data_IF_718637558148
#
_entry.id   IF_718637558148
#
_cell.length_a   1.000
_cell.length_b   1.000
_cell.length_c   1.000
_cell.angle_alpha   90.00
_cell.angle_beta   90.00
_cell.angle_gamma   90.00
#
_symmetry.space_group_name_H-M   'P 1'
#
loop_
_entity.id
_entity.type
_entity.pdbx_description
1 polymer ?
#
# COMPACT_ATOMS: atom_id res chain seq x y z
N UNK A 1 45.70 -8.58 55.10
CA UNK A 1 45.22 -10.25 55.43
C UNK A 1 44.21 -10.36 55.38
N UNK A 2 43.52 -10.42 53.80
CA UNK A 2 43.68 -12.15 53.70
C UNK A 2 42.07 -12.43 54.17
N UNK A 3 40.86 -12.81 53.59
CA UNK A 3 40.97 -13.73 52.57
C UNK A 3 39.17 -14.02 51.92
N UNK A 4 39.17 -14.13 50.87
CA UNK A 4 37.86 -14.40 49.97
C UNK A 4 37.89 -16.24 50.38
N UNK A 5 36.43 -16.19 50.57
CA UNK A 5 36.05 -17.92 50.39
C UNK A 5 34.74 -17.63 50.39
N UNK A 6 34.04 -18.27 48.80
CA UNK A 6 33.74 -19.34 48.05
C UNK A 6 32.77 -19.97 48.52
N UNK A 7 31.38 -20.03 48.11
CA UNK A 7 31.12 -21.11 47.14
C UNK A 7 30.62 -22.78 47.61
N UNK A 8 29.74 -23.10 47.39
CA UNK A 8 29.17 -24.60 46.96
C UNK A 8 28.25 -25.45 47.65
N UNK A 9 27.09 -25.49 47.07
CA UNK A 9 26.46 -26.90 46.40
C UNK A 9 25.88 -27.76 47.96
N UNK A 10 24.74 -28.57 47.88
CA UNK A 10 24.17 -29.60 47.55
C UNK A 10 22.50 -29.96 47.39
N UNK A 11 21.99 -30.54 46.60
CA UNK A 11 21.39 -31.56 46.48
C UNK A 11 19.91 -31.93 47.68
N UNK A 12 18.49 -32.08 47.28
CA UNK A 12 18.48 -32.94 46.02
C UNK A 12 16.74 -33.42 46.64
N UNK A 13 16.19 -33.57 45.78
CA UNK A 13 15.14 -34.29 45.48
C UNK A 13 13.83 -33.85 44.05
N UNK A 14 14.05 -34.91 43.46
CA UNK A 14 13.64 -35.75 42.02
C UNK A 14 11.89 -35.74 42.25
N UNK A 15 11.35 -35.40 41.00
CA UNK A 15 10.44 -35.77 40.09
C UNK A 15 10.54 -35.81 39.15
N UNK A 16 10.49 -36.81 38.57
CA UNK A 16 11.12 -37.23 36.82
C UNK A 16 9.85 -37.38 36.00
N UNK A 17 9.38 -37.10 34.52
CA UNK A 17 8.92 -37.84 33.57
C UNK A 17 9.87 -37.23 32.05
N UNK A 18 11.13 -38.34 32.18
CA UNK A 18 10.99 -39.22 30.75
C UNK A 18 11.13 -38.62 29.17
N UNK A 19 12.00 -38.68 28.59
CA UNK A 19 12.91 -38.22 27.10
C UNK A 19 11.96 -39.21 26.47
N UNK A 20 11.88 -38.32 24.99
CA UNK A 20 12.95 -38.83 23.81
C UNK A 20 12.29 -37.92 22.95
N UNK A 21 13.13 -36.83 21.82
CA UNK A 21 13.99 -37.13 21.46
C UNK A 21 14.44 -37.51 19.75
N UNK A 22 13.77 -36.40 19.12
CA UNK A 22 14.77 -36.15 17.72
C UNK A 22 14.22 -35.02 17.10
N UNK A 23 14.89 -34.08 16.36
CA UNK A 23 14.51 -33.04 15.76
C UNK A 23 14.93 -33.43 14.57
N UNK A 24 13.60 -32.66 13.33
CA UNK A 24 13.84 -32.85 11.95
C UNK A 24 12.88 -31.95 11.39
N UNK A 25 13.50 -30.62 10.85
CA UNK A 25 12.64 -29.66 10.32
C UNK A 25 11.72 -29.92 9.44
N UNK A 26 10.50 -29.61 8.97
CA UNK A 26 10.00 -29.90 7.81
C UNK A 26 8.86 -28.28 7.95
N UNK A 27 8.72 -27.63 7.11
CA UNK A 27 7.73 -26.78 6.75
C UNK A 27 7.11 -27.46 6.13
N UNK A 28 5.17 -27.23 6.32
CA UNK A 28 4.33 -28.36 5.36
C UNK A 28 3.02 -27.40 6.14
N UNK A 29 2.33 -26.29 4.97
CA UNK A 29 1.28 -25.17 5.44
C UNK A 29 0.17 -26.49 4.90
N UNK A 30 -0.42 -27.12 5.93
CA UNK A 30 -2.21 -27.73 5.27
C UNK A 30 -3.05 -26.98 7.09
N UNK A 31 -3.90 -26.12 6.03
CA UNK A 31 -5.32 -25.98 7.76
C UNK A 31 -6.44 -26.13 6.57
N UNK A 32 -6.41 -27.94 6.70
CA UNK A 32 -7.34 -28.26 6.17
C UNK A 32 -8.65 -28.08 7.42
N UNK A 33 -9.50 -26.88 7.07
CA UNK A 33 -10.79 -26.49 7.57
C UNK A 33 -11.64 -27.66 7.81
N UNK A 34 -11.68 -28.54 9.08
CA UNK A 34 -12.64 -30.10 9.72
C UNK A 34 -13.90 -29.15 9.97
N UNK A 35 -15.25 -29.69 9.49
CA UNK A 35 -16.03 -28.87 9.74
C UNK A 35 -16.89 -29.32 10.83
N UNK A 36 -16.55 -28.48 12.14
CA UNK A 36 -16.67 -28.85 13.45
C UNK A 36 -18.07 -28.55 13.58
N UNK A 37 -19.34 -29.89 13.31
CA UNK A 37 -20.42 -29.88 13.89
C UNK A 37 -20.26 -30.22 15.46
N UNK A 38 -21.01 -28.87 16.22
CA UNK A 38 -21.22 -29.05 17.55
C UNK A 38 -22.74 -27.90 17.52
N UNK A 39 -23.51 -29.02 18.06
CA UNK A 39 -24.39 -28.34 19.12
C UNK A 39 -23.96 -27.20 20.12
N UNK A 40 -24.74 -26.17 20.23
CA UNK A 40 -25.12 -25.28 20.98
C UNK A 40 -26.17 -24.66 20.86
N UNK A 41 -27.56 -24.42 21.63
CA UNK A 41 -28.67 -23.78 21.25
C UNK A 41 -28.12 -22.48 21.60
N UNK A 42 -28.32 -21.23 21.12
CA UNK A 42 -28.28 -20.21 21.94
C UNK A 42 -29.86 -19.95 20.82
N UNK A 43 -30.36 -19.72 21.81
CA UNK A 43 -32.53 -19.08 21.35
C UNK A 43 -32.40 -17.65 20.77
N UNK A 44 -32.75 -18.02 19.70
CA UNK A 44 -32.98 -16.70 18.82
C UNK A 44 -34.48 -16.07 19.25
N UNK A 45 -34.47 -15.20 19.87
CA UNK A 45 -35.71 -14.22 20.27
C UNK A 45 -36.09 -13.19 18.72
N UNK A 46 -36.64 -13.93 18.73
CA UNK A 46 -37.04 -13.34 16.86
C UNK A 46 -38.32 -12.16 17.44
N UNK A 47 -37.14 -10.82 16.92
CA UNK A 47 -37.81 -9.22 17.45
C UNK A 47 -36.76 -8.51 16.64
N UNK A 48 -36.78 -8.43 15.39
CA UNK A 48 -37.32 -6.62 14.87
C UNK A 48 -37.74 -7.31 12.91
N UNK A 49 -38.75 -6.99 12.43
CA UNK A 49 -39.45 -7.15 11.73
C UNK A 49 -38.77 -5.54 11.10
N UNK A 50 -37.60 -5.05 10.30
CA UNK A 50 -37.75 -4.50 9.05
C UNK A 50 -37.21 -5.08 8.08
N UNK A 51 -38.38 -4.82 6.95
CA UNK A 51 -38.39 -4.25 5.38
C UNK A 51 -37.74 -5.66 4.34
N UNK A 52 -38.29 -6.15 3.83
CA UNK A 52 -38.52 -6.32 2.51
C UNK A 52 -37.54 -7.61 1.95
N UNK A 53 -36.55 -8.49 3.16
CA UNK A 53 -35.51 -8.98 2.63
C UNK A 53 -36.37 -10.89 2.79
N UNK A 54 -36.91 -11.21 1.84
CA UNK A 54 -37.45 -12.61 2.27
C UNK A 54 -35.91 -13.35 2.29
N UNK A 55 -35.28 -13.78 3.32
CA UNK A 55 -34.18 -14.49 3.65
C UNK A 55 -34.23 -16.30 3.03
N UNK A 56 -33.52 -16.19 2.22
CA UNK A 56 -34.36 -17.43 1.38
C UNK A 56 -32.77 -18.18 1.53
N UNK A 57 -33.52 -19.16 2.98
CA UNK A 57 -31.74 -19.91 2.91
C UNK A 57 -32.09 -20.88 2.21
N UNK A 58 -31.24 -20.85 1.16
CA UNK A 58 -31.01 -22.05 0.06
C UNK A 58 -29.60 -22.06 1.16
N UNK A 59 -29.03 -23.59 0.86
CA UNK A 59 -28.00 -24.11 1.19
C UNK A 59 -27.11 -23.62 -0.12
N UNK A 60 -26.63 -22.47 -0.46
CA UNK A 60 -25.75 -21.89 -1.40
C UNK A 60 -24.26 -22.61 -1.24
N UNK A 61 -23.94 -23.94 -1.74
CA UNK A 61 -22.41 -24.16 -1.95
C UNK A 61 -22.01 -23.91 -3.17
N UNK A 62 -20.31 -22.86 -2.80
CA UNK A 62 -19.86 -22.83 -3.92
C UNK A 62 -18.20 -22.93 -3.82
N UNK A 63 -17.22 -22.55 -4.55
CA UNK A 63 -15.97 -22.64 -4.20
C UNK A 63 -15.49 -21.08 -4.45
N UNK A 64 -15.23 -20.18 -3.00
CA UNK A 64 -14.46 -19.30 -3.17
C UNK A 64 -12.25 -19.51 -3.12
N UNK A 65 -11.91 -18.47 -3.74
CA UNK A 65 -10.60 -18.94 -4.07
C UNK A 65 -10.28 -17.02 -4.01
N UNK A 66 -8.87 -16.95 -3.47
CA UNK A 66 -8.48 -15.67 -3.35
C UNK A 66 -7.03 -15.96 -3.73
N UNK A 67 -6.45 -14.17 -4.17
CA UNK A 67 -5.54 -14.34 -4.55
C UNK A 67 -4.47 -12.87 -4.83
N UNK A 68 -3.69 -12.33 -3.83
CA UNK A 68 -3.29 -11.59 -3.23
C UNK A 68 -1.86 -10.97 -4.62
N UNK A 69 -1.53 -12.03 -4.96
CA UNK A 69 0.27 -11.94 -5.46
C UNK A 69 -0.56 -11.65 -7.42
N UNK A 70 -1.30 -11.58 -7.49
CA UNK A 70 -1.88 -11.14 -8.68
C UNK A 70 -1.80 -10.18 -9.32
N UNK A 71 -0.67 -9.42 -10.20
CA UNK A 71 -1.15 -8.03 -11.00
C UNK A 71 -1.97 -8.02 -12.27
N UNK A 72 -2.27 -6.76 -12.15
CA UNK A 72 -3.13 -6.62 -13.27
C UNK A 72 -2.04 -6.22 -14.59
N UNK A 73 -2.63 -6.84 -16.00
CA UNK A 73 -1.71 -5.88 -17.00
C UNK A 73 -1.71 -4.59 -17.18
N UNK A 74 -0.93 -3.78 -17.89
CA UNK A 74 -0.96 -2.29 -18.27
C UNK A 74 -2.15 -2.01 -18.46
N UNK A 75 -2.78 -2.79 -19.72
CA UNK A 75 -4.14 -2.52 -20.27
C UNK A 75 -5.54 -2.91 -19.45
N UNK A 76 -5.51 -3.86 -18.48
CA UNK A 76 -6.30 -3.80 -16.90
C UNK A 76 -5.97 -2.81 -16.24
N UNK A 77 -5.44 -1.76 -16.04
CA UNK A 77 -4.75 -1.04 -14.78
C UNK A 77 -5.22 0.54 -15.44
N UNK A 78 -5.31 0.54 -16.82
CA UNK A 78 -5.38 1.53 -17.62
C UNK A 78 -7.03 1.46 -17.73
N UNK A 79 -7.51 0.50 -17.98
CA UNK A 79 -9.00 0.83 -18.03
C UNK A 79 -9.87 0.68 -16.53
N UNK A 80 -8.98 -0.43 -15.95
CA UNK A 80 -9.91 0.03 -14.68
C UNK A 80 -9.62 0.79 -13.30
N UNK A 81 -8.61 1.74 -13.65
CA UNK A 81 -8.51 2.57 -12.50
C UNK A 81 -8.26 3.56 -13.45
N UNK A 82 -8.08 3.98 -14.32
CA UNK A 82 -7.71 5.27 -14.96
C UNK A 82 -8.09 5.72 -16.02
N UNK A 83 -9.07 4.52 -16.46
CA UNK A 83 -9.61 5.43 -17.91
C UNK A 83 -11.30 5.11 -16.99
N UNK A 84 -11.76 4.10 -16.44
CA UNK A 84 -13.16 4.27 -16.30
C UNK A 84 -13.27 4.73 -14.42
N UNK A 85 -12.62 5.68 -13.70
CA UNK A 85 -12.92 6.64 -13.17
C UNK A 85 -13.53 7.60 -13.42
N UNK A 86 -14.52 8.20 -13.25
CA UNK A 86 -14.95 9.69 -13.08
C UNK A 86 -14.41 10.22 -11.52
N UNK A 87 -13.45 10.04 -10.85
CA UNK A 87 -13.11 10.40 -9.91
C UNK A 87 -11.79 10.10 -10.01
N UNK A 88 -10.60 10.32 -10.91
CA UNK A 88 -9.26 9.75 -10.88
C UNK A 88 -8.82 10.47 -10.23
N UNK A 89 -7.59 9.47 -9.62
CA UNK A 89 -5.91 10.34 -8.59
C UNK A 89 -5.57 11.22 -8.84
N UNK A 90 -6.08 12.20 -8.41
CA UNK A 90 -5.43 13.51 -8.11
C UNK A 90 -5.26 14.22 -9.48
N UNK A 91 -5.58 14.31 -10.28
CA UNK A 91 -5.14 15.14 -11.57
C UNK A 91 -6.51 16.00 -11.45
N UNK A 92 -6.08 17.44 -12.01
CA UNK A 92 -6.80 18.35 -12.18
C UNK A 92 -7.60 18.17 -13.83
N UNK A 93 -8.78 18.10 -13.86
CA UNK A 93 -9.27 17.80 -15.63
C UNK A 93 -8.22 17.01 -16.45
N UNK A 94 -9.36 16.71 -17.16
CA UNK A 94 -9.23 15.33 -18.17
C UNK A 94 -8.41 16.02 -19.66
N UNK A 95 -7.35 16.67 -19.20
CA UNK A 95 -7.06 17.27 -20.62
C UNK A 95 -6.13 15.69 -21.02
N UNK A 96 -6.24 15.13 -22.01
CA UNK A 96 -5.81 14.17 -22.76
C UNK A 96 -4.49 13.56 -22.14
N UNK A 97 -4.58 12.38 -21.80
CA UNK A 97 -3.27 11.52 -21.36
C UNK A 97 -2.03 11.95 -22.31
N UNK A 98 -1.38 13.15 -22.13
CA UNK A 98 -0.23 13.59 -23.07
C UNK A 98 1.21 13.24 -21.81
N UNK A 99 1.59 11.92 -22.15
CA UNK A 99 2.58 11.44 -21.87
C UNK A 99 4.00 12.81 -22.16
N UNK A 100 3.58 13.81 -20.98
CA UNK A 100 4.67 14.93 -21.13
C UNK A 100 6.05 14.56 -20.52
N UNK A 101 7.29 14.58 -21.39
CA UNK A 101 8.96 13.68 -20.81
C UNK A 101 8.81 14.62 -19.81
N UNK A 102 8.85 14.27 -18.72
CA UNK A 102 9.48 14.90 -17.15
C UNK A 102 10.57 14.17 -16.93
N UNK A 103 11.65 14.96 -17.06
CA UNK A 103 12.81 14.62 -16.90
C UNK A 103 13.51 14.76 -15.76
N UNK A 104 13.25 15.62 -15.20
CA UNK A 104 13.63 16.44 -14.12
C UNK A 104 13.10 17.14 -13.06
N UNK A 105 12.86 16.92 -11.89
CA UNK A 105 12.39 17.35 -10.66
C UNK A 105 12.80 17.99 -9.61
N UNK A 106 12.52 19.66 -9.27
CA UNK A 106 13.02 20.73 -8.57
C UNK A 106 13.04 20.17 -7.15
N UNK A 107 13.76 20.07 -6.54
CA UNK A 107 14.11 19.69 -4.91
C UNK A 107 14.36 21.14 -4.54
N UNK A 108 13.63 21.62 -3.50
CA UNK A 108 13.75 23.07 -2.90
C UNK A 108 13.07 23.16 -1.39
N UNK A 109 13.27 24.24 -0.57
CA UNK A 109 12.16 24.86 0.22
C UNK A 109 13.55 24.92 1.14
N UNK A 110 12.94 24.76 2.58
CA UNK A 110 14.02 24.54 3.79
C UNK A 110 15.02 23.64 3.92
N UNK A 111 15.77 23.28 2.66
CA UNK A 111 16.80 22.02 3.04
C UNK A 111 18.12 22.70 2.64
N UNK A 112 18.90 22.15 3.10
CA UNK A 112 20.66 22.81 3.21
C UNK A 112 20.92 22.88 1.52
N UNK A 113 20.64 21.90 0.56
CA UNK A 113 20.63 21.81 -0.88
C UNK A 113 19.21 21.47 -1.60
N UNK A 114 19.09 22.66 -2.03
CA UNK A 114 18.54 22.81 -3.24
C UNK A 114 18.86 22.55 -4.48
N UNK A 115 18.36 21.59 -5.62
CA UNK A 115 18.71 21.25 -6.68
C UNK A 115 17.59 20.25 -7.58
N UNK A 116 18.32 20.52 -8.75
CA UNK A 116 17.16 19.32 -10.06
C UNK A 116 18.16 18.42 -10.23
N UNK A 117 16.78 17.37 -9.69
CA UNK A 117 17.18 16.12 -9.80
C UNK A 117 16.79 15.58 -11.06
N UNK A 118 17.89 15.09 -11.75
CA UNK A 118 17.44 14.24 -13.30
C UNK A 118 17.06 12.51 -12.61
N UNK A 119 15.60 12.36 -13.39
CA UNK A 119 15.31 10.96 -12.97
C UNK A 119 15.76 9.71 -13.61
N UNK A 120 16.70 9.54 -14.54
CA UNK A 120 17.74 8.98 -15.08
C UNK A 120 18.71 8.39 -13.98
N UNK A 121 19.02 9.41 -13.55
CA UNK A 121 20.37 9.27 -12.42
C UNK A 121 20.09 8.71 -11.15
N UNK A 122 18.66 8.94 -10.82
CA UNK A 122 17.91 8.63 -9.20
C UNK A 122 17.51 7.37 -9.76
N UNK A 123 16.74 6.80 -10.47
CA UNK A 123 16.46 5.55 -11.12
C UNK A 123 18.00 4.77 -10.83
N UNK A 124 18.78 4.94 -11.06
CA UNK A 124 20.37 4.08 -10.88
C UNK A 124 20.79 4.77 -9.16
N UNK A 125 20.84 5.34 -8.85
CA UNK A 125 20.96 6.12 -7.86
C UNK A 125 19.98 5.18 -6.76
N UNK A 126 18.87 5.18 -6.55
CA UNK A 126 18.27 4.71 -5.64
C UNK A 126 17.18 3.54 -6.25
N UNK A 127 17.35 2.57 -6.94
CA UNK A 127 16.63 2.06 -7.74
C UNK A 127 15.33 1.59 -6.29
N UNK A 128 14.16 1.45 -7.07
CA UNK A 128 12.78 0.54 -6.08
C UNK A 128 11.93 0.06 -7.24
N UNK A 129 11.65 -1.17 -6.80
CA UNK A 129 11.20 -2.37 -7.47
C UNK A 129 9.88 -3.19 -6.89
N UNK A 130 8.72 -3.09 -6.47
CA UNK A 130 7.74 -3.58 -5.92
C UNK A 130 6.50 -3.76 -6.26
N UNK A 131 5.84 -4.97 -6.15
CA UNK A 131 4.36 -5.38 -6.15
C UNK A 131 3.28 -4.14 -5.80
N UNK A 132 2.47 -3.30 -5.51
CA UNK A 132 1.69 -1.94 -5.06
C UNK A 132 0.60 -2.09 -5.59
N UNK A 133 -0.25 -2.10 -4.21
CA UNK A 133 -1.68 -1.77 -4.65
C UNK A 133 -1.93 -0.02 -5.11
N UNK A 134 -2.65 0.04 -5.84
CA UNK A 134 -3.40 1.14 -6.07
C UNK A 134 -5.18 1.42 -5.97
N UNK A 135 -5.80 1.86 -5.44
CA UNK A 135 -6.95 1.61 -5.07
C UNK A 135 -7.59 3.29 -5.43
N UNK A 136 -8.75 3.57 -5.93
CA UNK A 136 -9.19 4.84 -6.11
C UNK A 136 -9.88 5.18 -4.71
N UNK A 137 -10.14 6.27 -4.51
CA UNK A 137 -11.16 6.68 -3.61
C UNK A 137 -12.24 6.90 -4.00
N UNK A 138 -12.83 6.87 -4.94
CA UNK A 138 -14.13 6.63 -5.73
C UNK A 138 -14.29 5.05 -5.87
N UNK A 139 -13.51 4.22 -5.86
CA UNK A 139 -13.85 2.66 -5.47
C UNK A 139 -14.94 2.29 -5.79
N UNK A 140 -16.01 1.97 -6.73
CA UNK A 140 -17.04 1.12 -6.81
C UNK A 140 -17.10 -0.09 -5.71
N UNK A 141 -18.53 -0.54 -5.21
CA UNK A 141 -18.63 -1.28 -4.08
C UNK A 141 -18.28 -2.61 -4.99
N UNK A 142 -18.32 -2.70 -6.41
CA UNK A 142 -17.31 -4.00 -6.73
C UNK A 142 -16.12 -4.20 -6.87
N UNK A 143 -15.64 -3.13 -6.15
CA UNK A 143 -13.74 -2.87 -6.18
C UNK A 143 -12.98 -3.18 -7.17
N UNK A 144 -13.80 -2.40 -8.81
CA UNK A 144 -12.77 -2.71 -9.63
C UNK A 144 -11.92 -1.62 -9.96
N UNK A 145 -11.81 -0.73 -9.13
CA UNK A 145 -11.13 0.91 -9.37
C UNK A 145 -9.79 0.29 -8.03
N UNK A 146 -9.53 -1.07 -8.05
CA UNK A 146 -8.61 -1.56 -7.06
C UNK A 146 -7.57 -2.42 -7.72
N UNK A 147 -6.69 -2.43 -7.49
CA UNK A 147 -5.67 -3.24 -9.23
C UNK A 147 -4.01 -3.21 -8.18
N UNK A 148 -3.70 -4.25 -8.25
CA UNK A 148 -2.43 -4.15 -7.65
C UNK A 148 -1.25 -4.54 -9.35
N UNK A 149 -0.38 -3.65 -9.18
CA UNK A 149 1.04 -3.72 -10.41
C UNK A 149 2.42 -3.99 -9.96
N UNK A 150 3.21 -4.57 -10.22
CA UNK A 150 5.06 -4.37 -9.82
C UNK A 150 5.08 -2.90 -10.56
N UNK A 151 5.80 -1.72 -10.03
CA UNK A 151 5.92 -0.43 -10.01
C UNK A 151 7.64 -0.48 -9.90
N UNK A 152 8.09 0.25 -10.97
CA UNK A 152 9.60 0.66 -10.79
C UNK A 152 10.11 2.23 -10.89
N UNK A 153 11.18 2.13 -10.20
CA UNK A 153 11.11 3.63 -10.37
C UNK A 153 12.48 4.20 -9.10
N UNK A 154 12.28 5.18 -8.43
CA UNK A 154 13.15 5.59 -7.32
C UNK A 154 12.86 5.50 -6.14
N UNK A 155 13.27 5.58 -5.10
CA UNK A 155 12.82 5.88 -3.10
C UNK A 155 12.84 7.54 -3.54
N UNK A 156 11.72 7.74 -3.51
CA UNK A 156 11.09 9.49 -2.75
C UNK A 156 12.31 9.92 -1.56
N UNK A 157 12.94 8.69 -0.41
CA UNK A 157 13.49 9.13 0.28
C UNK A 157 15.06 9.49 -0.04
N UNK A 158 15.69 9.18 -1.23
CA UNK A 158 16.62 9.53 -1.91
C UNK A 158 16.99 11.01 -2.16
N UNK A 159 15.69 11.66 -2.66
CA UNK A 159 16.16 12.86 -3.40
C UNK A 159 15.82 13.96 -1.59
N UNK A 160 14.99 13.30 -0.54
CA UNK A 160 15.11 13.69 0.47
C UNK A 160 16.51 13.61 1.15
N UNK A 161 17.08 12.69 1.33
CA UNK A 161 18.41 12.43 1.87
C UNK A 161 19.57 13.43 1.51
N UNK A 162 19.25 13.64 -0.18
CA UNK A 162 20.18 14.48 -0.91
C UNK A 162 19.97 16.09 -0.07
N UNK A 163 18.86 16.66 -0.08
CA UNK A 163 18.27 18.13 -0.10
C UNK A 163 18.79 18.01 1.45
N UNK A 164 18.99 17.23 2.46
CA UNK A 164 19.10 17.44 3.48
C UNK A 164 18.06 18.89 4.50
N UNK A 165 16.64 18.33 4.67
CA UNK A 165 16.26 18.88 5.16
C UNK A 165 16.71 19.57 6.52
N UNK A 166 16.12 20.92 6.79
CA UNK A 166 16.46 21.26 7.97
C UNK A 166 15.69 20.62 9.47
N UNK A 167 16.03 20.81 10.75
CA UNK A 167 15.67 19.78 11.89
C UNK A 167 13.76 20.13 12.15
N UNK A 168 13.79 21.37 11.45
CA UNK A 168 12.44 21.51 11.90
C UNK A 168 11.69 21.70 10.90
N UNK A 169 12.23 20.98 9.47
CA UNK A 169 11.52 20.93 8.23
C UNK A 169 10.36 19.30 8.57
N UNK A 170 9.34 19.69 8.11
CA UNK A 170 8.08 18.34 8.63
C UNK A 170 7.19 17.77 7.75
N UNK A 171 7.03 18.92 6.46
CA UNK A 171 6.08 18.62 5.67
C UNK A 171 6.79 18.63 4.37
N UNK A 172 6.41 17.90 3.37
CA UNK A 172 6.84 17.63 1.88
C UNK A 172 5.62 17.79 1.24
N UNK A 173 5.71 18.83 -0.17
CA UNK A 173 5.05 19.07 -1.07
C UNK A 173 4.80 19.17 -2.09
N UNK A 174 4.09 18.02 -3.14
CA UNK A 174 5.08 17.93 -4.38
C UNK A 174 3.79 18.24 -6.06
N UNK A 175 4.26 18.79 -6.90
CA UNK A 175 3.83 19.70 -7.16
C UNK A 175 3.33 18.82 -9.03
N UNK A 176 2.61 18.56 -9.59
CA UNK A 176 2.28 18.65 -10.46
C UNK A 176 2.27 19.58 -11.78
N UNK A 177 2.57 18.83 -12.63
CA UNK A 177 2.76 19.63 -14.01
C UNK A 177 1.30 20.52 -14.45
N UNK A 178 0.31 19.25 -14.47
CA UNK A 178 -1.10 20.36 -14.62
C UNK A 178 -1.73 20.95 -13.21
N UNK A 179 -0.45 21.51 -12.43
CA UNK A 179 -1.02 22.06 -11.16
C UNK A 179 -1.39 21.42 -9.86
N UNK A 180 -2.06 20.19 -9.75
CA UNK A 180 -2.22 19.37 -8.89
C UNK A 180 -0.88 19.27 -7.80
N UNK A 181 -1.64 19.47 -6.45
CA UNK A 181 -0.53 19.22 -5.20
C UNK A 181 -0.86 18.19 -4.32
N UNK A 182 0.14 17.90 -3.75
CA UNK A 182 -0.54 16.98 -2.49
C UNK A 182 0.86 17.16 -1.49
N UNK A 183 0.05 17.50 -0.03
CA UNK A 183 1.13 17.98 1.09
C UNK A 183 1.10 16.89 1.78
N UNK A 184 2.03 15.99 2.20
CA UNK A 184 2.17 15.17 3.22
C UNK A 184 3.40 15.18 4.47
N UNK A 185 2.88 14.48 5.46
CA UNK A 185 3.85 14.46 6.64
C UNK A 185 4.96 14.11 6.15
N UNK A 186 6.36 14.89 6.49
CA UNK A 186 8.12 14.16 6.10
C UNK A 186 7.61 13.14 6.17
N UNK A 187 7.56 12.65 7.74
CA UNK A 187 7.96 11.80 8.98
C UNK A 187 7.31 10.46 7.87
N UNK A 188 5.89 10.15 7.26
CA UNK A 188 4.78 9.32 7.03
C UNK A 188 5.88 9.11 5.71
N UNK A 189 6.44 9.89 4.61
CA UNK A 189 6.90 9.46 3.33
C UNK A 189 8.48 9.01 3.84
N UNK A 190 9.10 9.41 4.47
CA UNK A 190 10.44 8.59 5.05
C UNK A 190 10.42 6.98 5.55
N UNK A 191 9.03 7.05 6.34
CA UNK A 191 8.78 5.39 6.98
C UNK A 191 8.02 4.47 5.65
N UNK A 192 7.96 5.02 5.38
CA UNK A 192 7.44 4.07 4.29
C UNK A 192 7.90 3.89 3.21
N UNK A 193 7.43 2.91 2.00
CA UNK A 193 7.56 3.17 0.76
C UNK A 193 7.00 4.15 -0.27
N UNK A 194 7.58 5.24 -0.55
CA UNK A 194 7.24 5.78 -1.38
C UNK A 194 8.04 6.20 -2.43
N UNK A 195 7.40 5.61 -3.63
CA UNK A 195 8.48 5.89 -4.94
C UNK A 195 7.91 6.77 -5.84
N UNK A 196 8.98 7.46 -6.56
CA UNK A 196 8.89 8.18 -7.52
C UNK A 196 8.34 7.05 -9.18
N UNK A 197 7.69 6.76 -9.26
CA UNK A 197 7.12 5.47 -10.05
C UNK A 197 7.40 6.03 -11.82
N UNK A 198 8.49 5.18 -12.27
CA UNK A 198 8.62 5.64 -13.97
C UNK A 198 8.82 4.68 -14.98
N UNK A 199 8.61 2.81 -14.15
CA UNK A 199 7.85 2.15 -15.07
C UNK A 199 6.83 1.39 -14.23
N UNK A 200 5.86 1.01 -15.10
CA UNK A 200 4.70 -0.27 -14.41
C UNK A 200 5.02 -1.77 -15.89
N UNK A 201 4.67 -2.81 -14.63
CA UNK A 201 5.26 -4.25 -14.93
C UNK A 201 6.49 -4.16 -16.22
N UNK A 202 7.28 -3.65 -16.14
CA UNK A 202 8.29 -3.93 -16.88
C UNK A 202 8.26 -2.61 -18.44
N UNK A 203 7.16 -2.00 -18.20
CA UNK A 203 6.62 -0.84 -19.36
C UNK A 203 7.24 0.49 -18.77
N UNK A 204 7.02 1.58 -19.47
CA UNK A 204 7.23 2.55 -19.13
C UNK A 204 5.91 3.21 -18.15
N UNK A 205 6.01 3.57 -17.22
CA UNK A 205 4.91 4.14 -16.81
C UNK A 205 3.53 5.08 -17.55
N UNK A 206 3.75 5.87 -18.92
CA UNK A 206 3.38 6.08 -19.58
C UNK A 206 2.04 5.53 -20.82
N UNK A 207 2.57 3.79 -20.29
CA UNK A 207 1.91 2.80 -21.40
C UNK A 207 0.24 2.48 -19.84
N UNK A 208 0.67 2.60 -18.80
CA UNK A 208 -0.22 2.41 -17.93
C UNK A 208 -1.14 3.72 -17.53
N UNK A 209 -0.21 4.58 -16.91
CA UNK A 209 -0.93 5.78 -16.57
C UNK A 209 -1.31 6.86 -17.20
N UNK A 210 -0.35 7.08 -18.61
CA UNK A 210 -0.20 8.20 -19.13
C UNK A 210 0.04 9.65 -18.60
N UNK A 211 1.16 9.04 -17.70
CA UNK A 211 2.04 10.26 -17.38
C UNK A 211 3.47 10.15 -17.49
N UNK A 212 4.41 11.19 -17.44
CA UNK A 212 6.09 10.37 -17.35
C UNK A 212 6.49 10.46 -15.76
N UNK A 213 5.81 10.57 -15.24
CA UNK A 213 6.05 10.15 -13.29
C UNK A 213 4.85 10.03 -12.88
N UNK A 214 4.81 9.30 -11.74
CA UNK A 214 3.58 8.90 -10.73
C UNK A 214 4.30 8.89 -9.38
N UNK A 215 4.09 9.54 -8.27
CA UNK A 215 4.00 9.01 -7.04
C UNK A 215 3.08 8.09 -6.43
N UNK A 216 3.59 6.77 -5.66
CA UNK A 216 3.10 5.47 -5.57
C UNK A 216 3.47 5.57 -3.92
N UNK A 217 2.01 5.56 -2.83
CA UNK A 217 2.53 5.75 -1.69
C UNK A 217 1.87 4.31 -1.21
N UNK A 218 2.88 3.73 -0.41
CA UNK A 218 2.21 2.01 0.34
C UNK A 218 0.98 2.84 1.53
N UNK A 219 -0.09 1.67 1.34
CA UNK A 219 -0.85 1.45 2.60
C UNK A 219 -2.01 2.70 1.95
N UNK A 220 -2.32 3.95 1.11
CA UNK A 220 -3.06 4.82 1.36
C UNK A 220 -3.85 4.77 0.26
N UNK A 221 -5.11 5.73 -0.20
CA UNK A 221 -5.82 5.99 -1.36
C UNK A 221 -5.02 6.62 -2.55
N UNK A 222 -4.84 5.85 -3.43
CA UNK A 222 -4.52 6.47 -4.42
C UNK A 222 -4.55 7.75 -5.13
N UNK A 223 -5.48 8.59 -4.26
CA UNK A 223 -5.85 10.24 -4.39
C UNK A 223 -4.34 10.95 -4.35
N UNK A 224 -3.52 10.68 -3.29
CA UNK A 224 -2.35 10.72 -3.10
C UNK A 224 -1.43 10.87 -4.30
N UNK A 225 -1.68 10.37 -5.20
CA UNK A 225 -0.75 9.78 -6.04
C UNK A 225 -0.66 10.89 -7.24
N UNK A 226 0.18 11.91 -6.76
CA UNK A 226 0.85 12.61 -7.81
C UNK A 226 1.09 12.34 -8.88
N UNK A 227 0.66 12.58 -10.06
CA UNK A 227 1.72 12.48 -11.31
C UNK A 227 2.33 13.39 -12.01
N UNK A 228 3.09 13.54 -13.23
CA UNK A 228 3.92 14.65 -13.59
C UNK A 228 4.64 15.18 -12.46
N UNK A 229 5.05 14.80 -11.51
CA UNK A 229 5.69 15.68 -10.42
C UNK A 229 6.91 16.60 -11.23
N UNK A 230 7.05 17.74 -11.21
CA UNK A 230 7.47 18.63 -11.43
C UNK A 230 8.64 19.50 -10.64
N UNK A 231 7.87 19.06 -9.22
CA UNK A 231 8.54 20.31 -8.33
C UNK A 231 8.34 19.34 -6.90
N UNK A 232 9.51 19.33 -6.01
CA UNK A 232 8.56 19.11 -4.83
C UNK A 232 9.35 19.74 -3.48
N UNK A 233 8.80 20.66 -2.51
CA UNK A 233 8.89 21.72 -1.84
C UNK A 233 9.12 20.93 -0.19
N UNK A 234 10.41 20.60 0.49
CA UNK A 234 10.10 20.21 1.61
C UNK A 234 10.45 21.57 2.97
N UNK A 235 9.83 21.99 3.67
CA UNK A 235 9.07 22.87 4.28
C UNK A 235 8.53 22.81 5.54
N UNK A 236 8.95 23.85 6.81
CA UNK A 236 8.73 23.71 8.16
C UNK A 236 7.24 24.69 7.95
N UNK A 237 6.19 23.90 7.94
CA UNK A 237 5.10 24.46 8.13
C UNK A 237 4.54 24.21 9.59
N UNK A 238 3.76 25.24 10.28
CA UNK A 238 3.15 25.73 11.35
C UNK A 238 2.26 24.21 12.17
N UNK A 239 1.43 23.85 10.79
CA UNK A 239 0.41 22.56 11.00
C UNK A 239 0.81 22.06 9.84
N UNK A 240 1.49 20.41 10.62
CA UNK A 240 1.95 19.86 9.16
C UNK A 240 0.63 18.83 8.99
N UNK A 241 1.07 18.20 7.64
CA UNK A 241 -0.66 18.42 6.75
C UNK A 241 -1.27 16.62 8.20
N UNK A 242 -2.73 16.30 7.84
CA UNK A 242 -2.91 14.98 8.74
C UNK A 242 -2.12 14.07 8.07
N UNK A 243 -1.83 12.64 8.28
CA UNK A 243 -1.07 11.78 7.69
C UNK A 243 -2.34 11.08 6.84
N UNK A 244 -2.06 11.05 5.72
CA UNK A 244 -2.97 9.99 4.59
C UNK A 244 -4.30 8.88 5.10
N UNK A 245 -5.13 8.84 5.37
CA UNK A 245 -5.78 8.40 6.10
C UNK A 245 -6.95 7.60 4.49
N UNK A 246 -7.97 6.76 4.50
CA UNK A 246 -8.61 6.03 4.00
C UNK A 246 -10.04 6.65 4.58
N UNK A 247 -11.35 7.74 4.26
CA UNK A 247 -12.05 8.13 5.12
C UNK A 247 -13.13 6.81 5.74
N UNK A 248 -13.08 7.11 7.10
CA UNK A 248 -13.45 5.69 7.58
C UNK A 248 -15.01 5.34 7.62
N UNK A 249 -15.77 6.27 6.97
CA UNK A 249 -17.28 6.29 6.56
C UNK A 249 -17.69 5.95 5.12
N UNK A 250 -16.46 5.45 4.68
CA UNK A 250 -17.04 4.95 3.25
C UNK A 250 -16.33 3.52 3.55
N UNK A 251 -17.33 2.84 2.70
CA UNK A 251 -16.98 1.18 2.57
C UNK A 251 -16.13 1.04 1.39
N UNK A 252 -14.60 1.81 1.48
CA UNK A 252 -14.17 1.20 0.04
C UNK A 252 -13.24 -0.13 -0.34
N UNK A 253 -13.78 -1.14 -0.90
CA UNK A 253 -13.92 -2.25 -0.82
C UNK A 253 -12.10 -2.36 -1.51
N UNK A 254 -11.01 -2.71 -0.73
CA UNK A 254 -9.88 -3.20 -1.36
C UNK A 254 -9.27 -4.20 -2.14
N UNK A 255 -10.14 -5.26 -2.28
CA UNK A 255 -10.76 -6.19 -3.07
C UNK A 255 -11.42 -6.21 -4.14
N UNK A 256 -11.19 -6.26 -5.38
CA UNK A 256 -12.38 -6.23 -6.19
C UNK A 256 -12.77 -7.83 -7.06
N UNK A 257 -14.12 -7.80 -7.56
CA UNK A 257 -14.32 -9.18 -7.82
C UNK A 257 -14.04 -9.21 -9.40
N UNK A 258 -13.39 -10.39 -9.90
CA UNK A 258 -13.17 -10.27 -11.04
C UNK A 258 -14.05 -11.03 -11.63
N UNK A 259 -14.44 -11.91 -11.57
CA UNK A 259 -15.62 -12.69 -12.24
C UNK A 259 -16.55 -13.96 -10.94
N UNK A 260 -18.09 -13.81 -11.51
CA UNK A 260 -18.36 -14.49 -11.06
C UNK A 260 -19.36 -15.81 -12.31
N UNK A 261 -18.89 -16.69 -11.37
CA UNK A 261 -19.70 -17.83 -12.30
C UNK A 261 -21.00 -18.90 -11.21
N UNK A 262 -22.34 -18.97 -11.83
CA UNK A 262 -23.14 -19.75 -10.83
C UNK A 262 -22.70 -21.01 -11.89
N UNK A 263 -22.50 -22.01 -11.21
CA UNK A 263 -22.50 -23.25 -12.16
C UNK A 263 -23.69 -23.73 -12.43
N UNK A 264 -24.03 -24.16 -13.74
CA UNK A 264 -25.62 -24.34 -14.40
C UNK A 264 -26.04 -25.72 -13.93
#
# INVERSE_FOLDING_TARGET
MSKTIKTVMAVATTGAFIASGTLTSAALADQHIDAVGSDSGIAQDDASARTGFTRVNRAVEGTFSYNQDVTFSNAELRKAVFEGSDHLCGSADQEELSAQEIKDIRVQGDVEHAFTANIADYEKKAPAKRVMGCTCAGNPNDGRASANAEVEGFLLKSLIADAKPSADANTITLYSADGYKVALPLSYVTQRYSIIVTGINGEAVSSAVGSGNQLWLGSVSARYFARDIVRIDITAESEVPEIPQSPADVNQPNVGVLSAEVAQ
#
